data_IF_500016526939
#
_entry.id   IF_500016526939
#
_cell.length_a   1.000
_cell.length_b   1.000
_cell.length_c   1.000
_cell.angle_alpha   90.00
_cell.angle_beta   90.00
_cell.angle_gamma   90.00
#
_symmetry.space_group_name_H-M   'P 1'
#
loop_
_entity.id
_entity.type
_entity.pdbx_description
1 polymer ?
#
# COMPACT_ATOMS: atom_id res chain seq x y z
N UNK A 1 1.23 66.29 -26.96
CA UNK A 1 0.43 65.48 -26.52
C UNK A 1 0.79 64.03 -26.71
N UNK A 2 0.16 63.19 -25.43
CA UNK A 2 0.92 62.19 -24.91
C UNK A 2 0.80 60.81 -25.55
N UNK A 3 2.25 60.38 -25.81
CA UNK A 3 2.64 58.94 -25.94
C UNK A 3 2.01 58.16 -25.22
N UNK A 4 1.25 56.99 -26.44
CA UNK A 4 0.45 55.73 -26.07
C UNK A 4 1.09 54.90 -26.41
N UNK A 5 1.65 54.52 -25.91
CA UNK A 5 2.45 52.77 -26.66
C UNK A 5 2.88 52.19 -25.50
N UNK A 6 2.84 50.86 -25.32
CA UNK A 6 3.20 49.61 -24.51
C UNK A 6 2.37 49.43 -23.15
N UNK A 7 1.22 48.41 -23.26
CA UNK A 7 0.70 47.41 -23.03
C UNK A 7 0.50 46.18 -23.12
N UNK A 8 1.57 45.82 -24.19
CA UNK A 8 1.33 44.51 -24.87
C UNK A 8 2.47 43.45 -24.58
N UNK A 9 3.94 43.99 -23.70
CA UNK A 9 5.07 43.24 -23.32
C UNK A 9 4.93 43.10 -22.13
N UNK A 10 3.80 43.09 -20.71
CA UNK A 10 3.71 42.42 -19.84
C UNK A 10 2.50 41.01 -20.21
N UNK A 11 1.96 40.64 -20.93
CA UNK A 11 0.97 39.85 -21.01
C UNK A 11 1.64 38.73 -21.61
N UNK A 12 2.94 38.91 -22.32
CA UNK A 12 3.46 37.49 -23.01
C UNK A 12 4.06 36.93 -21.66
N UNK A 13 4.78 37.86 -20.67
CA UNK A 13 5.78 37.05 -19.76
C UNK A 13 4.95 35.97 -18.19
N UNK A 14 3.70 36.10 -18.45
CA UNK A 14 2.66 35.48 -17.47
C UNK A 14 2.04 34.02 -18.56
N UNK A 15 2.73 33.95 -19.67
CA UNK A 15 2.77 33.06 -20.21
C UNK A 15 4.20 31.41 -19.83
N UNK A 16 5.16 32.21 -19.18
CA UNK A 16 6.10 31.07 -19.22
C UNK A 16 6.24 30.56 -17.71
N UNK A 17 5.28 31.25 -16.94
CA UNK A 17 5.18 29.89 -15.48
C UNK A 17 4.80 28.91 -15.68
N UNK A 18 5.67 28.01 -16.62
CA UNK A 18 5.23 26.69 -16.97
C UNK A 18 4.99 25.88 -15.56
N UNK A 19 3.90 25.04 -16.09
CA UNK A 19 3.61 23.85 -15.43
C UNK A 19 4.87 23.14 -15.51
N UNK A 20 5.91 23.20 -14.42
CA UNK A 20 6.72 21.97 -14.00
C UNK A 20 6.03 20.56 -14.40
N UNK A 21 6.14 20.15 -15.78
CA UNK A 21 5.73 18.59 -16.21
C UNK A 21 6.57 17.73 -15.16
N UNK A 22 6.73 17.18 -14.25
CA UNK A 22 7.02 16.33 -13.90
C UNK A 22 6.82 15.01 -14.11
N UNK A 23 7.53 14.98 -15.01
CA UNK A 23 6.97 13.98 -16.33
C UNK A 23 6.85 12.63 -15.38
N UNK A 24 5.69 12.24 -14.92
CA UNK A 24 5.51 10.77 -14.40
C UNK A 24 5.83 9.56 -15.46
N UNK A 25 6.76 8.71 -15.41
CA UNK A 25 6.66 7.22 -15.95
C UNK A 25 5.53 7.08 -15.92
N UNK A 26 5.12 6.24 -17.00
CA UNK A 26 3.67 5.54 -17.44
C UNK A 26 3.68 4.45 -16.05
N UNK A 27 3.09 4.34 -14.84
CA UNK A 27 2.92 3.19 -14.08
C UNK A 27 2.74 1.85 -14.60
N UNK A 28 3.55 1.19 -13.80
CA UNK A 28 3.75 0.03 -14.97
C UNK A 28 2.42 -0.80 -13.59
N UNK A 29 1.42 -1.23 -14.51
CA UNK A 29 0.29 -1.85 -13.45
C UNK A 29 0.40 -3.62 -13.59
N UNK A 30 1.88 -3.89 -14.10
CA UNK A 30 1.76 -5.28 -14.36
C UNK A 30 1.59 -6.12 -13.04
N UNK A 31 2.61 -5.36 -11.59
CA UNK A 31 2.50 -5.57 -10.65
C UNK A 31 1.77 -4.81 -9.70
N UNK A 32 1.61 -5.21 -8.72
CA UNK A 32 0.55 -4.81 -7.33
C UNK A 32 1.48 -3.60 -6.62
N UNK A 33 2.63 -3.96 -6.94
CA UNK A 33 3.48 -2.92 -5.86
C UNK A 33 5.16 -3.27 -6.15
N UNK A 34 5.49 -2.39 -7.03
CA UNK A 34 6.19 -1.74 -7.28
C UNK A 34 7.58 -1.58 -6.88
N UNK A 35 8.23 -2.71 -6.55
CA UNK A 35 9.40 -3.03 -5.74
C UNK A 35 10.56 -3.14 -6.39
N UNK A 36 11.20 -1.69 -6.56
CA UNK A 36 12.49 -1.10 -7.02
C UNK A 36 13.32 -0.38 -6.06
N UNK A 37 14.58 -0.75 -5.65
CA UNK A 37 15.51 0.56 -5.02
C UNK A 37 15.36 2.00 -5.05
N UNK A 38 15.04 2.40 -4.12
CA UNK A 38 14.66 4.21 -4.10
C UNK A 38 13.28 4.11 -3.69
N UNK A 39 12.36 3.03 -4.26
CA UNK A 39 11.05 3.53 -4.19
C UNK A 39 10.40 3.45 -2.69
N UNK A 40 9.85 4.54 -2.55
CA UNK A 40 9.33 4.72 -1.00
C UNK A 40 7.90 5.40 -1.09
N UNK A 41 7.11 5.19 0.16
CA UNK A 41 5.64 5.29 0.25
C UNK A 41 5.94 5.47 2.21
N UNK A 42 5.15 7.14 2.07
CA UNK A 42 4.59 7.61 3.65
C UNK A 42 3.41 7.58 4.54
N UNK A 43 3.67 6.85 5.18
CA UNK A 43 2.12 6.49 5.69
C UNK A 43 1.72 7.46 7.09
N UNK A 44 0.59 7.39 7.62
CA UNK A 44 -0.33 7.72 8.66
C UNK A 44 -0.81 6.70 9.17
N UNK A 45 -0.17 6.68 10.62
CA UNK A 45 -1.07 5.55 11.04
C UNK A 45 -1.94 6.24 12.48
N UNK A 46 -3.46 5.63 12.74
CA UNK A 46 -3.94 6.11 13.69
C UNK A 46 -4.71 4.90 14.66
N UNK A 47 -4.60 4.73 16.01
CA UNK A 47 -4.83 3.65 16.66
C UNK A 47 -6.03 4.36 17.53
N UNK A 48 -6.77 3.75 17.70
CA UNK A 48 -8.36 4.46 18.26
C UNK A 48 -8.78 3.87 19.83
N UNK A 49 -9.16 3.94 20.45
CA UNK A 49 -10.15 3.11 21.98
C UNK A 49 -10.99 2.78 21.37
N UNK A 50 -11.64 2.12 22.75
CA UNK A 50 -12.79 1.38 22.32
C UNK A 50 -13.89 2.59 21.86
N UNK A 51 -13.72 3.83 22.54
CA UNK A 51 -14.91 4.46 22.19
C UNK A 51 -14.79 5.93 20.83
N UNK A 52 -13.82 5.26 19.80
CA UNK A 52 -13.06 5.44 18.73
C UNK A 52 -12.44 6.94 18.59
N UNK A 53 -11.65 7.25 19.49
CA UNK A 53 -11.18 8.51 19.95
C UNK A 53 -9.34 7.56 19.28
N UNK A 54 -8.91 8.73 18.76
CA UNK A 54 -7.68 8.80 18.23
C UNK A 54 -6.66 8.91 19.69
N UNK A 55 -5.62 8.12 20.02
CA UNK A 55 -5.41 7.83 21.21
C UNK A 55 -3.57 7.83 20.74
N UNK A 56 -3.45 7.64 19.37
CA UNK A 56 -2.04 7.14 18.76
C UNK A 56 -2.21 7.67 17.32
N UNK A 57 -0.92 8.23 17.00
CA UNK A 57 -0.83 9.42 15.61
C UNK A 57 0.48 9.13 14.87
N UNK A 58 1.10 7.92 14.21
CA UNK A 58 2.24 7.92 14.08
C UNK A 58 2.86 8.06 12.64
N UNK A 59 3.53 8.70 12.21
CA UNK A 59 4.04 8.66 10.58
C UNK A 59 5.50 7.51 10.31
N UNK A 60 5.35 6.50 9.33
CA UNK A 60 5.45 5.46 8.81
C UNK A 60 5.88 5.89 7.56
N UNK A 61 7.36 5.68 7.14
CA UNK A 61 8.39 5.60 5.99
C UNK A 61 8.37 4.13 5.67
N UNK A 62 8.35 3.81 4.53
CA UNK A 62 8.91 2.60 3.61
C UNK A 62 9.79 3.19 2.71
N UNK A 63 11.15 2.28 2.71
CA UNK A 63 11.51 2.67 1.30
C UNK A 63 12.43 1.22 1.26
N UNK A 64 12.41 0.62 -0.38
CA UNK A 64 13.30 -0.34 -0.85
C UNK A 64 14.66 -0.11 -1.13
N UNK A 65 15.37 -0.25 0.18
CA UNK A 65 16.59 -0.13 0.38
C UNK A 65 17.91 -0.77 -0.33
N UNK A 66 17.14 -2.22 -0.66
CA UNK A 66 18.34 -2.87 -1.13
C UNK A 66 17.30 -4.20 -2.61
N UNK A 67 18.17 -4.28 -3.15
CA UNK A 67 17.76 -5.68 -3.87
C UNK A 67 19.08 -6.55 -3.83
N UNK A 68 18.37 -7.83 -3.65
CA UNK A 68 19.33 -9.00 -3.37
C UNK A 68 18.87 -10.12 -4.29
N UNK A 69 20.22 -10.93 -4.70
CA UNK A 69 19.30 -12.44 -5.39
C UNK A 69 19.35 -13.21 -4.49
N UNK A 70 18.33 -14.18 -4.08
CA UNK A 70 18.55 -15.05 -3.58
C UNK A 70 17.62 -16.75 -3.96
N UNK A 71 18.45 -17.66 -4.44
CA UNK A 71 17.78 -18.64 -5.07
C UNK A 71 17.53 -18.37 -6.57
N UNK A 72 18.33 -17.63 -7.45
CA UNK A 72 18.13 -16.87 -8.82
C UNK A 72 16.48 -16.00 -9.00
N UNK A 73 16.41 -15.48 -7.77
CA UNK A 73 15.12 -14.60 -7.98
C UNK A 73 15.36 -13.22 -7.13
N UNK A 74 15.43 -12.07 -8.15
CA UNK A 74 15.48 -10.71 -7.37
C UNK A 74 14.34 -10.70 -6.38
N UNK A 75 14.90 -10.14 -4.85
CA UNK A 75 14.10 -9.79 -3.97
C UNK A 75 14.25 -8.45 -3.51
N UNK A 76 13.61 -7.93 -2.73
CA UNK A 76 13.68 -6.55 -2.32
C UNK A 76 13.40 -6.26 -0.96
N UNK A 77 14.31 -5.80 -0.02
CA UNK A 77 13.92 -5.23 0.95
C UNK A 77 13.61 -4.17 1.42
N UNK A 78 12.67 -3.98 2.37
CA UNK A 78 11.87 -2.85 2.87
C UNK A 78 12.48 -2.36 4.19
N UNK A 79 12.81 -1.46 4.24
CA UNK A 79 13.47 -1.34 5.47
C UNK A 79 14.87 -1.95 6.17
N UNK A 80 14.87 -1.60 7.14
CA UNK A 80 15.17 -2.78 7.71
C UNK A 80 15.47 -4.37 8.35
N UNK A 81 13.96 -4.10 8.02
CA UNK A 81 13.40 -5.59 7.91
C UNK A 81 13.62 -7.26 7.90
N UNK A 82 14.27 -8.09 8.20
CA UNK A 82 14.52 -8.81 7.60
C UNK A 82 13.17 -9.83 6.51
N UNK A 83 12.26 -9.20 5.77
CA UNK A 83 11.30 -9.47 5.19
C UNK A 83 11.78 -8.96 3.60
N UNK A 84 11.50 -10.09 2.87
CA UNK A 84 11.80 -9.86 1.65
C UNK A 84 10.82 -10.23 0.50
N UNK A 85 10.13 -8.89 -0.11
CA UNK A 85 9.54 -8.95 -1.04
C UNK A 85 9.97 -9.18 -2.67
N UNK A 86 8.58 -10.00 -3.35
CA UNK A 86 9.02 -10.08 -4.41
C UNK A 86 7.95 -10.27 -5.94
N UNK A 87 8.02 -9.96 -6.94
CA UNK A 87 6.77 -10.39 -7.65
C UNK A 87 6.98 -11.55 -8.72
N UNK A 88 6.01 -12.12 -8.77
CA UNK A 88 5.39 -13.04 -9.85
C UNK A 88 4.51 -12.79 -10.70
N UNK A 89 4.07 -13.68 -12.02
CA UNK A 89 2.82 -13.15 -12.57
C UNK A 89 1.74 -13.64 -11.98
N UNK A 90 1.39 -14.32 -10.93
CA UNK A 90 0.00 -14.23 -10.36
C UNK A 90 0.05 -13.78 -9.07
N UNK A 91 0.94 -12.68 -8.51
CA UNK A 91 0.97 -11.99 -7.04
C UNK A 91 1.92 -11.61 -6.91
N UNK A 92 1.75 -10.68 -5.70
CA UNK A 92 3.13 -10.61 -4.84
C UNK A 92 3.45 -11.21 -3.80
N UNK A 93 5.02 -11.64 -3.56
CA UNK A 93 5.02 -12.75 -2.53
C UNK A 93 6.19 -12.12 -1.78
N UNK A 94 6.27 -12.58 0.12
CA UNK A 94 6.96 -12.89 0.41
C UNK A 94 7.88 -13.84 0.84
N UNK A 95 9.21 -13.90 1.20
CA UNK A 95 9.98 -15.07 1.74
C UNK A 95 10.46 -14.43 3.24
N UNK A 96 10.18 -15.26 3.84
CA UNK A 96 10.53 -15.52 5.35
C UNK A 96 11.95 -16.80 5.24
N UNK A 97 13.04 -15.90 5.62
CA UNK A 97 13.76 -16.83 6.56
C UNK A 97 14.21 -17.16 7.90
N UNK A 98 13.22 -18.85 8.04
CA UNK A 98 13.11 -19.08 9.40
C UNK A 98 14.87 -19.40 9.83
N UNK A 99 14.65 -19.62 11.46
CA UNK A 99 16.07 -19.89 12.06
C UNK A 99 17.16 -20.54 12.03
N UNK A 100 16.79 -21.66 10.75
CA UNK A 100 17.37 -22.91 9.74
C UNK A 100 17.64 -22.48 8.83
N UNK A 101 17.31 -21.55 8.26
CA UNK A 101 17.40 -20.83 6.53
C UNK A 101 16.32 -21.61 5.86
N UNK A 102 15.90 -22.30 6.18
CA UNK A 102 14.59 -22.83 5.12
C UNK A 102 13.82 -21.92 5.34
N UNK A 103 13.12 -22.19 3.66
CA UNK A 103 12.74 -20.72 2.75
C UNK A 103 10.97 -20.57 3.15
N UNK A 104 10.02 -19.96 3.62
CA UNK A 104 8.43 -20.20 3.43
C UNK A 104 8.15 -18.86 2.18
N UNK A 105 8.17 -19.46 1.19
CA UNK A 105 7.19 -18.60 0.07
C UNK A 105 6.12 -18.51 0.12
N UNK A 106 5.45 -17.21 0.70
CA UNK A 106 4.44 -17.05 1.19
C UNK A 106 3.39 -15.85 -0.35
N UNK A 107 2.59 -16.59 -0.70
CA UNK A 107 1.85 -15.66 -1.31
C UNK A 107 1.05 -14.82 -0.90
N UNK A 108 1.36 -13.32 -0.94
CA UNK A 108 0.98 -12.38 0.15
C UNK A 108 -0.33 -11.50 -0.05
N UNK A 109 0.07 -11.00 -2.00
CA UNK A 109 -1.11 -10.94 -2.49
C UNK A 109 -1.17 -11.62 -3.65
N UNK A 110 -2.43 -12.12 -4.40
CA UNK A 110 -2.85 -12.36 -5.60
C UNK A 110 -3.13 -11.01 -6.35
N UNK A 111 -2.68 -11.44 -7.35
CA UNK A 111 -2.69 -10.27 -8.72
C UNK A 111 -2.01 -10.98 -10.18
N UNK A 112 -2.66 -10.78 -11.24
CA UNK A 112 -4.16 -9.98 -11.16
C UNK A 112 -5.04 -11.38 -10.78
N UNK A 113 -6.28 -10.52 -9.75
CA UNK A 113 -7.71 -10.92 -9.26
C UNK A 113 -9.02 -10.85 -9.45
N UNK A 114 -9.55 -11.58 -9.73
CA UNK A 114 -11.18 -11.66 -9.52
C UNK A 114 -11.86 -10.78 -8.28
N UNK A 115 -13.15 -10.61 -8.41
CA UNK A 115 -14.25 -10.73 -7.47
C UNK A 115 -14.22 -12.04 -6.87
N UNK A 116 -14.20 -12.27 -5.24
CA UNK A 116 -14.23 -13.21 -4.99
C UNK A 116 -13.40 -14.43 -5.09
N UNK A 117 -12.13 -13.86 -5.35
CA UNK A 117 -10.99 -14.74 -5.41
C UNK A 117 -10.57 -14.92 -4.20
N UNK A 118 -9.71 -16.33 -3.75
CA UNK A 118 -9.59 -16.66 -2.31
C UNK A 118 -8.06 -17.02 -2.10
N UNK A 119 -7.09 -17.00 -1.72
CA UNK A 119 -5.81 -17.41 -1.18
C UNK A 119 -5.69 -17.81 0.12
N UNK A 120 -4.47 -18.80 0.45
CA UNK A 120 -4.36 -18.90 1.82
C UNK A 120 -3.08 -18.19 2.01
N UNK A 121 -2.54 -17.38 2.64
CA UNK A 121 -1.45 -16.40 3.07
C UNK A 121 -1.26 -16.98 4.72
N UNK A 122 -0.07 -17.91 4.90
CA UNK A 122 0.38 -18.90 5.91
C UNK A 122 -1.31 -19.91 6.76
N UNK A 123 -1.40 -18.93 7.68
CA UNK A 123 -2.98 -20.10 8.44
C UNK A 123 -4.08 -19.71 7.83
N UNK A 124 -3.92 -18.65 7.40
CA UNK A 124 -5.33 -17.30 7.06
C UNK A 124 -5.40 -17.10 6.04
N UNK A 125 -7.18 -17.54 5.39
CA UNK A 125 -7.82 -17.38 4.33
C UNK A 125 -7.77 -15.96 4.18
N UNK A 126 -7.36 -15.26 2.86
CA UNK A 126 -7.42 -13.97 2.43
C UNK A 126 -8.57 -13.89 1.09
N UNK A 127 -9.82 -12.81 0.88
CA UNK A 127 -10.48 -12.28 0.38
C UNK A 127 -9.94 -11.49 -1.01
N UNK A 128 -10.49 -11.67 -2.01
CA UNK A 128 -10.40 -10.50 -3.22
C UNK A 128 -12.06 -10.09 -2.81
N UNK A 129 -12.21 -9.04 -2.16
CA UNK A 129 -13.67 -8.60 -1.86
C UNK A 129 -13.87 -7.44 -3.05
N UNK A 130 -13.11 -6.77 -3.64
CA UNK A 130 -13.45 -5.71 -4.56
C UNK A 130 -12.02 -5.74 -5.48
N UNK A 131 -11.96 -5.46 -6.67
CA UNK A 131 -10.94 -5.35 -7.73
C UNK A 131 -11.13 -4.02 -8.32
N UNK A 132 -12.07 -2.89 -8.07
CA UNK A 132 -12.22 -1.57 -8.00
C UNK A 132 -12.44 -0.53 -7.09
N UNK A 133 -12.05 -0.81 -5.36
CA UNK A 133 -12.35 -0.17 -4.46
C UNK A 133 -12.29 1.28 -4.85
N UNK A 134 -12.80 2.87 -4.98
CA UNK A 134 -12.21 3.48 -5.10
C UNK A 134 -12.04 4.50 -3.86
N UNK A 135 -10.84 4.36 -3.42
CA UNK A 135 -9.95 4.58 -2.23
C UNK A 135 -9.84 6.53 -2.22
N UNK A 136 -10.28 6.87 -1.33
CA UNK A 136 -9.64 8.68 -0.92
C UNK A 136 -8.42 8.33 0.32
N UNK A 137 -6.99 8.64 0.23
CA UNK A 137 -6.14 9.18 1.25
C UNK A 137 -6.12 10.68 1.14
N UNK A 138 -5.04 10.80 1.99
CA UNK A 138 -4.02 12.23 1.79
C UNK A 138 -3.25 12.53 0.75
N UNK A 139 -2.73 11.32 -0.07
CA UNK A 139 -1.73 11.12 -1.14
C UNK A 139 -2.76 11.38 -2.68
N UNK A 140 -4.13 10.80 -2.48
CA UNK A 140 -4.87 11.12 -3.83
C UNK A 140 -6.35 10.22 -3.23
N UNK A 141 -6.55 10.08 -4.90
CA UNK A 141 -7.72 8.76 -5.16
C UNK A 141 -6.89 7.99 -5.80
N UNK A 142 -7.46 6.22 -5.15
CA UNK A 142 -6.65 5.23 -6.14
C UNK A 142 -7.94 4.60 -6.30
N UNK A 143 -7.92 3.57 -7.18
CA UNK A 143 -8.39 2.48 -7.74
C UNK A 143 -7.59 1.40 -7.46
N UNK A 144 -8.25 0.67 -6.00
CA UNK A 144 -7.77 -0.28 -5.47
C UNK A 144 -8.58 -1.98 -5.54
N UNK A 145 -7.48 -2.82 -5.16
CA UNK A 145 -7.73 -4.03 -5.15
C UNK A 145 -8.43 -4.53 -3.67
N UNK A 146 -9.27 -4.85 -3.06
CA UNK A 146 -9.27 -4.32 -1.56
C UNK A 146 -9.14 -6.19 -1.06
N UNK A 147 -8.30 -6.40 -0.32
CA UNK A 147 -8.58 -7.85 0.09
C UNK A 147 -9.18 -7.83 1.88
N UNK A 148 -9.71 -8.82 1.87
CA UNK A 148 -9.94 -9.10 3.37
C UNK A 148 -9.79 -10.68 4.20
N UNK A 149 -8.69 -10.13 5.07
CA UNK A 149 -8.26 -11.57 5.60
C UNK A 149 -8.91 -11.51 7.14
N UNK A 150 -9.47 -12.99 7.62
CA UNK A 150 -9.80 -12.69 9.15
C UNK A 150 -8.74 -14.13 10.03
N UNK A 151 -8.53 -13.30 10.72
CA UNK A 151 -7.46 -14.28 12.15
C UNK A 151 -8.56 -15.37 12.86
N UNK A 152 -8.62 -16.27 13.26
CA UNK A 152 -9.38 -16.93 14.09
C UNK A 152 -8.54 -17.15 14.85
N UNK A 153 -8.97 -16.95 16.19
CA UNK A 153 -8.44 -17.92 17.44
C UNK A 153 -8.98 -19.09 17.86
N UNK A 154 -7.78 -20.14 18.14
CA UNK A 154 -8.60 -21.21 19.09
C UNK A 154 -9.70 -21.74 18.38
N UNK A 155 -9.88 -22.95 19.16
CA UNK A 155 -10.66 -24.20 18.45
C UNK A 155 -12.19 -23.73 18.12
N UNK A 156 -12.91 -22.70 18.65
CA UNK A 156 -14.30 -22.13 18.59
C UNK A 156 -14.77 -21.29 17.45
N UNK A 157 -13.94 -20.86 16.66
CA UNK A 157 -14.23 -20.32 14.90
C UNK A 157 -14.16 -19.29 15.17
N UNK A 158 -14.48 -18.31 16.49
CA UNK A 158 -14.61 -17.29 16.67
C UNK A 158 -13.68 -16.11 15.59
N UNK A 159 -13.95 -15.76 15.02
CA UNK A 159 -13.14 -14.15 14.42
C UNK A 159 -12.86 -13.25 15.51
N UNK A 160 -11.69 -12.86 15.71
CA UNK A 160 -10.98 -12.15 16.82
C UNK A 160 -10.65 -10.57 15.87
N UNK A 161 -9.88 -11.34 14.85
CA UNK A 161 -9.25 -9.78 14.23
C UNK A 161 -9.64 -9.89 12.75
N UNK A 162 -10.05 -9.02 12.22
CA UNK A 162 -10.57 -8.98 10.58
C UNK A 162 -9.22 -7.63 10.07
N UNK A 163 -8.73 -7.92 8.92
CA UNK A 163 -7.62 -7.24 8.61
C UNK A 163 -7.98 -6.55 6.51
N UNK A 164 -8.44 -5.11 6.58
CA UNK A 164 -8.68 -5.12 5.32
C UNK A 164 -7.27 -4.29 4.54
N UNK A 165 -6.88 -4.92 3.62
CA UNK A 165 -6.01 -4.14 2.75
C UNK A 165 -6.81 -3.61 1.46
N UNK A 166 -5.83 -2.72 1.11
CA UNK A 166 -6.54 -1.82 -0.32
C UNK A 166 -5.40 -1.28 -0.65
N UNK A 167 -4.87 -2.19 -2.44
CA UNK A 167 -3.82 -1.58 -3.05
C UNK A 167 -3.81 -1.66 -4.48
N UNK A 168 -2.99 -0.17 -4.76
CA UNK A 168 -3.17 0.04 -6.48
C UNK A 168 -2.33 -0.37 -7.38
N UNK A 169 -2.95 -0.81 -8.05
CA UNK A 169 -1.53 -1.37 -9.31
C UNK A 169 -0.87 -0.78 -9.19
N UNK A 170 0.58 -0.70 -9.42
CA UNK A 170 1.61 -0.68 -10.19
C UNK A 170 2.03 1.25 -9.17
N UNK A 171 1.50 1.03 -7.88
CA UNK A 171 1.68 2.01 -6.50
C UNK A 171 1.74 0.90 -5.87
N UNK A 172 1.22 -0.02 -5.22
CA UNK A 172 1.27 -0.66 -3.71
C UNK A 172 0.20 -0.42 -3.07
N UNK A 173 0.85 -0.97 -2.02
CA UNK A 173 -0.26 -0.06 -0.22
C UNK A 173 -0.78 1.11 -0.52
N UNK A 174 -1.65 1.56 -0.36
CA UNK A 174 -3.08 2.55 -0.24
C UNK A 174 -3.35 2.96 1.19
N UNK A 175 -4.29 1.86 1.47
CA UNK A 175 -4.61 2.14 3.08
C UNK A 175 -5.15 0.53 3.69
N UNK A 176 -4.54 0.47 4.90
CA UNK A 176 -5.16 -0.85 5.94
C UNK A 176 -6.07 -0.48 6.72
N UNK A 177 -7.12 -0.81 6.92
CA UNK A 177 -7.93 -1.06 8.52
C UNK A 177 -7.90 -2.24 8.95
N UNK A 178 -7.62 -2.11 10.56
CA UNK A 178 -7.78 -3.42 11.61
C UNK A 178 -8.92 -3.13 12.33
N UNK A 179 -9.28 -4.48 12.44
CA UNK A 179 -10.45 -4.37 13.14
C UNK A 179 -10.09 -5.11 14.11
N UNK A 180 -10.34 -5.22 15.79
CA UNK A 180 -10.82 -6.52 16.79
C UNK A 180 -12.17 -6.34 17.73
N UNK A 181 -12.23 -7.19 18.27
CA UNK A 181 -13.32 -7.71 19.18
C UNK A 181 -13.05 -6.94 20.16
N UNK A 182 -14.01 -5.80 20.81
CA UNK A 182 -14.46 -5.10 22.10
C UNK A 182 -14.44 -6.37 23.63
N UNK A 183 -14.48 -5.83 24.77
CA UNK A 183 -15.29 -6.75 25.68
C UNK A 183 -16.38 -7.70 25.51
N UNK A 184 -16.93 -6.82 24.50
CA UNK A 184 -18.83 -7.33 24.52
C UNK A 184 -18.71 -8.25 22.85
N UNK A 185 -17.54 -8.18 22.39
CA UNK A 185 -17.47 -9.14 21.11
C UNK A 185 -17.78 -8.24 19.71
N UNK A 186 -18.39 -6.94 20.05
CA UNK A 186 -18.65 -6.02 19.05
C UNK A 186 -17.22 -5.82 18.22
N UNK A 187 -17.31 -5.93 16.85
CA UNK A 187 -16.25 -5.79 15.96
C UNK A 187 -16.05 -4.61 16.21
N UNK A 188 -14.72 -3.79 16.31
CA UNK A 188 -14.73 -2.21 16.39
C UNK A 188 -13.43 -2.39 15.44
N UNK A 189 -12.78 -0.99 14.72
CA UNK A 189 -11.81 -0.72 14.06
C UNK A 189 -11.12 0.06 15.31
N UNK A 190 -9.33 -0.48 14.73
CA UNK A 190 -8.62 -0.24 16.07
C UNK A 190 -7.57 0.37 15.62
N UNK A 191 -7.22 0.79 14.15
CA UNK A 191 -5.77 0.58 13.63
C UNK A 191 -6.40 1.07 12.35
N UNK A 192 -5.80 2.45 11.80
CA UNK A 192 -6.00 2.62 10.00
C UNK A 192 -4.80 3.01 9.69
N UNK A 193 -4.32 2.66 8.61
CA UNK A 193 -3.13 3.64 7.70
C UNK A 193 -3.11 4.12 6.93
N UNK A 194 -2.78 5.24 6.08
CA UNK A 194 -3.26 5.54 5.19
C UNK A 194 -1.99 5.96 4.55
N UNK A 195 -2.23 6.01 3.11
CA UNK A 195 -0.97 6.42 2.15
C UNK A 195 -0.75 8.59 2.31
N UNK A 196 -0.27 9.16 2.72
CA UNK A 196 0.18 10.38 2.49
C UNK A 196 1.11 10.62 1.19
N UNK A 197 2.37 10.05 0.74
CA UNK A 197 2.96 10.38 -0.39
C UNK A 197 3.77 9.23 -0.39
N UNK A 198 3.87 8.87 -1.79
CA UNK A 198 5.11 8.24 -2.34
C UNK A 198 6.28 8.77 -3.29
N UNK A 199 7.26 7.65 -3.47
CA UNK A 199 7.60 8.20 -4.65
C UNK A 199 8.10 6.92 -6.01
N UNK A 200 8.05 6.75 -7.07
CA UNK A 200 8.30 5.94 -7.63
C UNK A 200 9.70 5.69 -8.85
N UNK A 201 10.45 5.25 -9.26
CA UNK A 201 11.36 5.39 -10.06
C UNK A 201 11.79 4.74 -11.15
#
# INVERSE_FOLDING_TARGET
MKKLFIPLLFVIILLFAGCKDNGTQPLDTSVIWPLKVGNYWDYRMYDYDSNGNIINDTLIHLEVITDTTILGRSLYKINDEPIYFYNLSDGLYVLMLDYSGKDTNVLFLKYPANNNDYFNAEDDTTFVTNTSANIIVPAGSFNCYQYSGMKRYGNNSQIFFKMVMYFAPGIGWIKTENYDKDFYGNVKLYIITELISYKLY
#
